data_IF_966169867752
#
_entry.id   IF_966169867752
#
_cell.length_a   1.000
_cell.length_b   1.000
_cell.length_c   1.000
_cell.angle_alpha   90.00
_cell.angle_beta   90.00
_cell.angle_gamma   90.00
#
_symmetry.space_group_name_H-M   'P 1'
#
loop_
_entity.id
_entity.type
_entity.pdbx_description
1 polymer ?
#
# COMPACT_ATOMS: atom_id res chain seq x y z
N UNK A 1 -28.75 1.03 30.08
CA UNK A 1 -28.04 -0.17 30.82
C UNK A 1 -27.76 -0.94 29.97
N UNK A 2 -28.12 -1.78 28.82
CA UNK A 2 -27.76 -2.75 27.89
C UNK A 2 -26.45 -2.55 27.17
N UNK A 3 -26.55 -1.07 26.71
CA UNK A 3 -25.54 -0.65 26.07
C UNK A 3 -24.29 -0.73 26.74
N UNK A 4 -24.40 0.31 27.59
CA UNK A 4 -23.02 -0.08 28.80
C UNK A 4 -22.76 -1.18 29.13
N UNK A 5 -22.98 -1.98 29.40
CA UNK A 5 -22.80 -3.50 29.83
C UNK A 5 -22.60 -4.29 28.39
N UNK A 6 -22.40 -3.75 27.01
CA UNK A 6 -22.07 -4.66 25.78
C UNK A 6 -20.54 -3.45 26.07
N UNK A 7 -20.24 -2.61 25.80
CA UNK A 7 -19.23 -1.24 25.79
C UNK A 7 -17.91 -1.78 26.98
N UNK A 8 -18.87 -2.21 28.72
CA UNK A 8 -18.06 -3.07 29.64
C UNK A 8 -17.24 -4.26 28.87
N UNK A 9 -18.23 -5.07 28.38
CA UNK A 9 -18.14 -6.28 28.00
C UNK A 9 -16.69 -6.28 26.57
N UNK A 10 -17.42 -5.46 25.95
CA UNK A 10 -16.00 -5.62 25.18
C UNK A 10 -14.49 -4.91 25.41
N UNK A 11 -14.66 -3.89 26.26
CA UNK A 11 -13.75 -3.23 27.73
C UNK A 11 -13.16 -4.67 28.17
N UNK A 12 -13.60 -5.35 28.63
CA UNK A 12 -13.56 -6.73 29.57
C UNK A 12 -12.76 -7.92 28.96
N UNK A 13 -13.26 -8.00 27.55
CA UNK A 13 -12.29 -8.89 26.68
C UNK A 13 -11.60 -8.38 25.76
N UNK A 14 -11.34 -6.83 26.08
CA UNK A 14 -9.61 -6.47 25.79
C UNK A 14 -9.02 -5.87 27.04
N UNK A 15 -9.12 -6.55 28.17
CA UNK A 15 -8.52 -6.40 29.22
C UNK A 15 -8.08 -7.97 30.17
N UNK A 16 -8.62 -8.77 29.47
CA UNK A 16 -8.75 -9.75 29.90
C UNK A 16 -7.73 -11.28 29.55
N UNK A 17 -7.55 -10.07 28.18
CA UNK A 17 -6.68 -11.41 27.17
C UNK A 17 -5.51 -11.58 27.37
N UNK A 18 -4.77 -11.48 29.03
CA UNK A 18 -3.62 -11.97 29.77
C UNK A 18 -3.63 -13.26 29.63
N UNK A 19 -2.94 -14.15 29.14
CA UNK A 19 -2.49 -15.59 29.18
C UNK A 19 -3.53 -16.85 28.87
N UNK A 20 -3.46 -16.76 27.45
CA UNK A 20 -3.98 -17.94 26.58
C UNK A 20 -2.93 -18.14 25.46
N UNK A 21 -2.67 -19.60 25.41
CA UNK A 21 -1.30 -20.05 24.43
C UNK A 21 -1.66 -19.55 23.10
N UNK A 22 -0.96 -18.55 22.23
CA UNK A 22 -0.26 -19.15 20.57
C UNK A 22 -1.42 -19.41 19.51
N UNK A 23 -2.02 -20.38 19.91
CA UNK A 23 -3.19 -20.83 18.48
C UNK A 23 -4.89 -20.12 19.06
N UNK A 24 -5.59 -20.02 19.78
CA UNK A 24 -6.46 -19.43 20.19
C UNK A 24 -6.73 -18.05 20.09
N UNK A 25 -5.27 -17.43 20.71
CA UNK A 25 -5.45 -15.62 20.29
C UNK A 25 -5.33 -15.45 18.68
N UNK A 26 -4.99 -16.13 17.55
CA UNK A 26 -4.87 -15.72 16.28
C UNK A 26 -6.12 -16.00 16.06
N UNK A 27 -7.22 -16.70 16.07
CA UNK A 27 -8.39 -16.81 16.04
C UNK A 27 -9.17 -15.66 16.13
N UNK A 28 -9.36 -15.57 17.62
CA UNK A 28 -9.76 -14.46 17.89
C UNK A 28 -9.53 -13.36 17.42
N UNK A 29 -7.88 -13.15 17.54
CA UNK A 29 -7.54 -11.69 16.02
C UNK A 29 -8.11 -11.46 15.39
N UNK A 30 -8.10 -12.72 14.80
CA UNK A 30 -8.90 -12.85 13.27
C UNK A 30 -10.41 -12.19 13.41
N UNK A 31 -11.19 -12.97 14.07
CA UNK A 31 -12.36 -12.32 14.56
C UNK A 31 -12.59 -11.12 15.09
N UNK A 32 -11.56 -10.22 15.90
CA UNK A 32 -11.74 -9.06 16.46
C UNK A 32 -11.72 -7.71 15.86
N UNK A 33 -10.36 -8.37 15.09
CA UNK A 33 -10.30 -7.39 13.93
C UNK A 33 -10.25 -7.32 12.66
N UNK A 34 -11.27 -8.22 12.30
CA UNK A 34 -11.78 -8.88 11.08
C UNK A 34 -12.25 -7.40 10.24
N UNK A 35 -13.53 -6.37 10.98
CA UNK A 35 -13.69 -5.90 10.36
C UNK A 35 -12.97 -4.12 9.70
N UNK A 36 -11.76 -4.16 10.78
CA UNK A 36 -10.78 -3.10 11.01
C UNK A 36 -10.03 -3.98 9.25
N UNK A 37 -9.21 -5.47 9.14
CA UNK A 37 -8.80 -5.92 8.19
C UNK A 37 -9.27 -5.52 6.73
N UNK A 38 -10.81 -5.85 7.00
CA UNK A 38 -11.23 -6.06 5.56
C UNK A 38 -11.53 -4.56 5.12
N UNK A 39 -11.92 -3.57 5.91
CA UNK A 39 -11.61 -2.05 5.37
C UNK A 39 -10.36 -1.60 4.91
N UNK A 40 -9.07 -2.41 5.56
CA UNK A 40 -7.89 -2.06 5.24
C UNK A 40 -7.53 -2.81 3.47
N UNK A 41 -7.98 -3.90 3.76
CA UNK A 41 -7.76 -4.49 2.57
C UNK A 41 -8.39 -3.77 1.11
N UNK A 42 -9.63 -3.34 1.54
CA UNK A 42 -11.04 -2.29 0.93
C UNK A 42 -9.63 -1.10 0.19
N UNK A 43 -9.34 -0.66 1.25
CA UNK A 43 -8.38 0.25 0.66
C UNK A 43 -7.16 0.08 -0.16
N UNK A 44 -6.42 -1.04 0.01
CA UNK A 44 -5.12 -1.44 -0.37
C UNK A 44 -5.46 -1.81 -2.32
N UNK A 45 -6.88 -2.22 -1.99
CA UNK A 45 -7.85 -2.45 -3.61
C UNK A 45 -7.03 -1.12 -4.76
N UNK A 46 -6.96 0.19 -4.36
CA UNK A 46 -6.19 0.93 -5.17
C UNK A 46 -5.29 1.90 -4.71
N UNK A 47 -4.54 2.91 -5.35
CA UNK A 47 -3.79 4.06 -5.03
C UNK A 47 -4.30 5.22 -5.12
N UNK A 48 -4.39 6.18 -5.08
CA UNK A 48 -4.58 7.44 -4.97
C UNK A 48 -3.73 8.20 -4.40
N UNK A 49 -2.75 9.14 -5.40
CA UNK A 49 -1.84 10.03 -5.09
C UNK A 49 -2.44 11.34 -5.49
N UNK A 50 -1.84 12.63 -4.56
CA UNK A 50 -2.01 13.93 -5.70
C UNK A 50 -0.86 14.87 -4.96
N UNK A 51 -0.13 15.43 -5.85
CA UNK A 51 0.85 15.93 -5.67
C UNK A 51 1.03 17.76 -6.24
N UNK A 52 1.93 18.15 -6.29
CA UNK A 52 2.34 19.58 -7.03
C UNK A 52 4.11 19.39 -6.91
N UNK A 53 4.63 20.24 -7.54
CA UNK A 53 6.11 20.18 -7.81
C UNK A 53 5.99 20.76 -9.23
N UNK A 54 7.45 21.06 -9.58
CA UNK A 54 8.18 21.30 -10.72
C UNK A 54 8.08 19.83 -11.66
N UNK A 55 7.19 19.16 -11.95
CA UNK A 55 7.59 17.58 -12.43
C UNK A 55 6.62 17.75 -13.82
N UNK A 56 7.16 17.10 -15.04
CA UNK A 56 6.41 16.52 -16.11
C UNK A 56 6.60 15.06 -16.16
N UNK A 57 4.73 14.60 -15.74
CA UNK A 57 4.73 12.86 -15.85
C UNK A 57 3.23 12.78 -16.78
N UNK A 58 3.66 11.48 -17.77
CA UNK A 58 2.68 10.68 -18.31
C UNK A 58 2.93 9.40 -18.65
N UNK A 59 2.46 8.66 -17.33
CA UNK A 59 2.25 6.94 -17.45
C UNK A 59 1.03 6.64 -17.65
N UNK A 60 1.28 5.22 -18.70
CA UNK A 60 0.01 4.49 -18.54
C UNK A 60 0.68 2.65 -18.22
N UNK A 61 0.54 2.26 -17.40
CA UNK A 61 0.44 1.00 -16.95
C UNK A 61 0.32 -0.20 -16.88
N UNK A 62 0.10 -1.09 -17.53
CA UNK A 62 -0.50 -2.54 -17.53
C UNK A 62 0.05 -3.13 -16.41
N UNK A 63 1.16 -3.30 -16.41
CA UNK A 63 1.75 -4.10 -15.73
C UNK A 63 3.52 -3.10 -14.72
N UNK A 64 3.85 -3.60 -13.94
CA UNK A 64 5.26 -3.15 -13.99
C UNK A 64 6.38 -3.47 -15.50
N UNK A 65 5.61 -5.30 -15.52
CA UNK A 65 6.48 -5.68 -16.88
C UNK A 65 5.91 -4.52 -18.23
N UNK A 66 4.49 -4.40 -18.06
CA UNK A 66 4.05 -3.51 -19.19
C UNK A 66 3.61 -2.02 -19.15
N UNK A 67 3.95 -1.66 -19.44
CA UNK A 67 3.70 0.19 -19.20
C UNK A 67 4.74 1.11 -20.30
N UNK A 68 3.89 2.46 -20.53
CA UNK A 68 4.70 3.29 -21.37
C UNK A 68 4.72 4.53 -20.48
N UNK A 69 5.63 5.67 -21.11
CA UNK A 69 5.51 7.03 -20.29
C UNK A 69 7.21 7.61 -19.85
N UNK A 70 7.17 9.02 -19.00
CA UNK A 70 7.90 9.07 -18.32
C UNK A 70 7.57 10.49 -17.64
N UNK A 71 8.96 10.68 -16.72
CA UNK A 71 9.08 11.53 -15.64
C UNK A 71 10.33 12.17 -15.69
N UNK A 72 10.12 13.55 -15.63
CA UNK A 72 11.47 14.38 -14.68
C UNK A 72 10.58 15.54 -13.46
N UNK A 73 11.92 15.80 -12.64
CA UNK A 73 11.76 16.45 -11.70
C UNK A 73 11.14 15.96 -10.21
N UNK A 74 10.44 16.72 -10.09
CA UNK A 74 10.45 17.09 -7.84
C UNK A 74 8.97 16.96 -7.58
N UNK A 75 8.40 16.29 -6.86
CA UNK A 75 7.08 16.47 -6.72
C UNK A 75 6.69 16.09 -5.19
N UNK A 76 5.75 16.63 -4.55
CA UNK A 76 5.07 16.27 -2.89
C UNK A 76 3.63 16.40 -2.91
N UNK A 77 3.84 15.05 -2.06
CA UNK A 77 2.93 14.25 -2.41
C UNK A 77 2.24 13.90 -1.67
N UNK A 78 0.61 13.70 -1.11
CA UNK A 78 0.10 13.45 -0.51
C UNK A 78 0.18 12.02 -1.24
N UNK A 79 0.00 10.59 0.00
CA UNK A 79 -0.07 9.24 -0.57
C UNK A 79 -1.53 8.33 0.43
N UNK A 80 -2.13 8.34 -0.60
CA UNK A 80 -3.00 7.11 -0.26
C UNK A 80 -2.57 5.52 -1.22
N UNK A 81 -1.97 4.79 -0.79
CA UNK A 81 -0.90 4.35 -1.76
C UNK A 81 -0.78 2.27 -1.14
N UNK A 82 -0.71 1.36 -2.06
CA UNK A 82 -0.07 -0.03 -2.44
C UNK A 82 0.22 -0.19 -0.88
N UNK A 83 0.16 -1.11 -0.05
CA UNK A 83 0.27 -1.85 0.79
C UNK A 83 0.81 -1.40 2.20
N UNK A 84 -0.78 -0.51 2.71
CA UNK A 84 -1.32 0.74 3.23
C UNK A 84 0.22 1.90 3.65
N UNK A 85 0.38 1.88 2.70
CA UNK A 85 0.99 3.30 2.74
C UNK A 85 0.44 4.49 3.05
N UNK A 86 0.44 5.46 3.69
CA UNK A 86 -0.58 6.58 4.07
C UNK A 86 0.31 7.64 4.60
N UNK A 87 -0.09 9.03 4.04
CA UNK A 87 0.92 9.93 4.50
C UNK A 87 1.69 11.04 3.41
N UNK A 88 2.53 11.68 3.89
CA UNK A 88 3.07 12.44 2.80
C UNK A 88 4.76 11.91 2.66
N UNK A 89 5.19 12.73 1.68
CA UNK A 89 6.73 12.69 1.09
C UNK A 89 7.26 13.50 -0.38
N UNK A 90 8.34 13.19 -0.87
CA UNK A 90 9.05 14.08 -1.67
C UNK A 90 9.42 13.19 -2.38
N UNK A 91 8.83 12.92 -3.55
CA UNK A 91 9.67 12.10 -4.79
C UNK A 91 10.27 13.39 -5.66
N UNK A 92 11.92 12.92 -6.23
CA UNK A 92 12.57 13.62 -7.10
C UNK A 92 13.45 12.20 -7.89
N UNK A 93 13.41 12.47 -8.98
CA UNK A 93 13.84 11.84 -10.08
C UNK A 93 13.43 11.87 -11.80
N UNK A 94 13.97 10.58 -12.13
CA UNK A 94 13.10 10.82 -13.64
C UNK A 94 13.20 8.98 -13.69
N UNK A 95 12.15 8.91 -14.76
CA UNK A 95 12.09 7.75 -15.81
C UNK A 95 11.75 8.06 -17.10
N UNK A 96 11.71 6.90 -17.95
CA UNK A 96 11.44 6.70 -18.97
C UNK A 96 10.86 5.15 -19.47
N UNK A 97 9.90 4.66 -19.74
CA UNK A 97 10.13 3.09 -20.31
C UNK A 97 9.10 3.91 -21.97
N UNK A 98 9.66 2.13 -22.35
CA UNK A 98 8.73 2.06 -23.67
C UNK A 98 8.20 0.42 -23.76
N UNK A 99 6.90 0.03 -23.51
CA UNK A 99 6.46 -1.07 -23.03
C UNK A 99 6.91 -1.88 -22.35
N UNK A 100 8.21 -2.36 -22.42
CA UNK A 100 9.22 -3.13 -21.13
C UNK A 100 10.32 -3.11 -20.95
N UNK A 101 11.05 -1.67 -21.42
CA UNK A 101 12.28 -1.54 -21.45
C UNK A 101 12.53 -0.14 -21.19
N UNK A 102 13.27 0.50 -20.28
CA UNK A 102 13.62 1.57 -19.90
C UNK A 102 14.24 1.57 -19.00
N UNK A 103 14.76 2.85 -18.70
CA UNK A 103 15.73 3.23 -17.25
C UNK A 103 14.85 4.09 -15.91
N UNK A 104 15.11 4.17 -15.40
CA UNK A 104 14.40 4.89 -13.74
C UNK A 104 15.92 5.10 -12.97
N UNK A 105 15.62 6.30 -12.28
CA UNK A 105 16.52 7.17 -11.16
C UNK A 105 15.34 7.74 -10.66
N UNK A 106 14.77 7.13 -9.30
CA UNK A 106 13.78 7.66 -8.66
C UNK A 106 13.55 7.28 -7.41
N UNK A 107 13.37 8.21 -6.52
CA UNK A 107 12.82 7.89 -5.34
C UNK A 107 12.10 8.63 -4.15
N UNK A 108 11.72 8.06 -3.76
CA UNK A 108 10.80 8.66 -2.09
C UNK A 108 12.10 9.27 -1.30
N UNK A 109 12.57 10.74 -1.35
CA UNK A 109 13.65 10.68 -0.44
C UNK A 109 13.23 11.02 1.01
N UNK A 110 12.43 11.57 1.31
CA UNK A 110 11.61 12.10 2.49
C UNK A 110 10.28 11.90 2.52
N UNK A 111 9.88 11.37 3.63
CA UNK A 111 8.66 10.87 3.66
C UNK A 111 8.07 10.71 5.31
N UNK A 112 6.58 10.70 5.86
CA UNK A 112 6.12 10.48 7.05
C UNK A 112 6.36 8.82 7.34
N UNK A 113 7.00 8.33 8.54
CA UNK A 113 6.35 7.13 9.18
C UNK A 113 5.76 5.84 8.07
N UNK A 114 4.42 6.09 7.72
CA UNK A 114 3.78 5.14 7.15
C UNK A 114 4.18 4.97 6.02
N UNK A 115 4.93 5.56 5.13
CA UNK A 115 5.36 6.08 3.56
C UNK A 115 6.55 5.36 3.57
N UNK A 116 6.93 4.12 2.38
CA UNK A 116 8.46 3.54 2.60
C UNK A 116 9.47 4.88 1.92
N UNK A 117 10.53 4.83 2.21
CA UNK A 117 11.33 5.91 1.41
C UNK A 117 12.58 4.57 0.70
N UNK A 118 12.37 4.63 -0.21
CA UNK A 118 13.38 4.11 -1.23
C UNK A 118 13.45 4.87 -2.27
N UNK A 119 14.95 4.48 -3.24
CA UNK A 119 15.49 5.04 -4.32
C UNK A 119 15.44 2.97 -5.12
N UNK A 120 15.33 3.84 -6.02
CA UNK A 120 15.60 2.51 -7.70
C UNK A 120 16.18 3.58 -8.52
N UNK A 121 16.96 2.20 -9.01
CA UNK A 121 18.31 2.82 -9.63
C UNK A 121 17.93 1.40 -11.37
N UNK A 122 17.46 1.28 -11.88
CA UNK A 122 17.50 -0.01 -12.73
C UNK A 122 17.43 1.02 -14.49
N UNK A 123 17.90 0.26 -14.95
CA UNK A 123 18.03 0.02 -17.01
C UNK A 123 17.30 -1.22 -16.91
N UNK A 124 16.82 -1.20 -18.23
CA UNK A 124 16.15 -2.87 -18.57
C UNK A 124 14.75 -3.36 -18.46
N UNK A 125 14.69 -4.19 -18.34
CA UNK A 125 13.68 -4.98 -18.06
C UNK A 125 13.20 -4.71 -16.17
N UNK A 126 11.65 -4.25 -16.10
CA UNK A 126 11.35 -4.42 -14.32
C UNK A 126 11.41 -6.50 -14.01
N UNK A 127 12.10 -6.71 -12.95
CA UNK A 127 12.32 -7.66 -12.50
C UNK A 127 11.32 -7.60 -11.50
N UNK A 128 10.17 -8.62 -10.91
CA UNK A 128 9.31 -8.81 -10.08
C UNK A 128 9.86 -9.29 -8.82
N UNK A 129 11.33 -9.60 -8.71
CA UNK A 129 11.86 -9.90 -7.58
C UNK A 129 13.13 -8.45 -7.09
N UNK A 130 12.80 -7.72 -7.81
CA UNK A 130 13.72 -6.49 -7.41
C UNK A 130 12.99 -5.57 -6.09
N UNK A 131 13.77 -5.96 -4.83
CA UNK A 131 13.71 -5.04 -3.90
C UNK A 131 12.35 -3.84 -3.42
N UNK A 132 12.11 -2.84 -4.87
CA UNK A 132 10.99 -2.02 -4.74
C UNK A 132 9.64 -2.94 -4.67
N UNK A 133 9.57 -3.52 -5.37
CA UNK A 133 8.34 -4.61 -5.20
C UNK A 133 8.53 -5.60 -4.19
N UNK A 134 9.28 -6.66 -4.03
CA UNK A 134 9.45 -7.35 -2.84
C UNK A 134 9.77 -6.78 -1.47
N UNK A 135 9.43 -5.80 -1.12
CA UNK A 135 9.53 -4.94 -0.05
C UNK A 135 7.97 -3.89 0.30
N UNK A 136 7.59 -3.82 -1.03
CA UNK A 136 5.64 -3.39 -0.79
C UNK A 136 5.67 -2.02 -1.47
N UNK A 137 7.03 -1.37 -1.75
CA UNK A 137 7.11 0.02 -2.42
C UNK A 137 6.20 0.31 -3.50
N UNK A 138 6.04 -0.10 -4.25
CA UNK A 138 5.22 -0.48 -5.40
C UNK A 138 4.42 -1.81 -5.59
N UNK A 139 3.41 -2.10 -6.30
CA UNK A 139 2.58 -3.10 -6.92
C UNK A 139 3.15 -3.46 -8.09
N UNK A 140 3.71 -4.62 -8.35
CA UNK A 140 4.24 -5.49 -9.39
C UNK A 140 2.95 -5.22 -10.44
N UNK A 141 1.87 -5.55 -9.93
CA UNK A 141 0.66 -5.77 -10.55
C UNK A 141 -0.05 -5.01 -10.97
N UNK A 142 0.27 -3.62 -10.72
CA UNK A 142 -0.27 -2.69 -10.49
C UNK A 142 -1.15 -2.45 -12.05
N UNK A 143 -2.17 -1.94 -12.38
CA UNK A 143 -2.61 -1.12 -13.58
C UNK A 143 -3.35 0.00 -13.08
N UNK A 144 -2.99 0.72 -14.16
CA UNK A 144 -3.23 2.59 -13.93
C UNK A 144 -2.28 3.42 -14.81
N UNK A 145 -2.16 4.56 -13.85
CA UNK A 145 -0.93 5.46 -14.64
C UNK A 145 -1.49 6.47 -13.82
N UNK A 146 0.12 7.68 -14.32
CA UNK A 146 -0.29 8.98 -13.67
C UNK A 146 0.06 10.19 -14.57
N UNK A 147 -0.63 11.01 -14.49
CA UNK A 147 -0.27 12.54 -15.31
C UNK A 147 -0.16 13.62 -14.45
N UNK A 148 0.93 14.69 -15.06
CA UNK A 148 1.23 15.55 -14.10
C UNK A 148 1.86 16.24 -14.74
N UNK A 149 1.89 17.78 -14.41
CA UNK A 149 2.70 18.71 -14.89
C UNK A 149 2.98 19.22 -13.01
N UNK A 150 2.32 21.18 -13.09
CA UNK A 150 2.61 21.78 -12.00
C UNK A 150 1.62 21.04 -10.71
N UNK A 151 0.73 20.08 -11.29
CA UNK A 151 -0.02 19.25 -9.82
C UNK A 151 -0.33 17.69 -10.86
N UNK A 152 0.11 16.56 -9.61
CA UNK A 152 0.31 15.32 -10.32
C UNK A 152 -0.96 14.70 -9.81
N UNK A 153 -1.47 13.60 -10.63
CA UNK A 153 -2.36 12.55 -9.65
C UNK A 153 -1.83 11.13 -10.28
N UNK A 154 -1.76 10.66 -9.29
CA UNK A 154 -1.38 8.69 -9.61
C UNK A 154 -2.97 7.88 -9.15
N UNK A 155 -3.29 7.22 -9.83
CA UNK A 155 -4.17 6.29 -10.11
C UNK A 155 -3.78 4.87 -10.34
N UNK A 156 -3.95 4.12 -9.59
CA UNK A 156 -3.97 2.47 -9.76
C UNK A 156 -4.81 1.64 -9.30
N UNK A 157 -4.98 0.76 -9.96
CA UNK A 157 -5.97 -0.47 -8.84
C UNK A 157 -4.64 -1.66 -8.91
N UNK A 158 -4.92 -2.75 -7.95
CA UNK A 158 -4.05 -3.47 -7.15
C UNK A 158 -4.99 -4.78 -7.18
N UNK A 159 -4.74 -5.67 -8.58
CA UNK A 159 -5.30 -6.60 -8.93
C UNK A 159 -5.62 -8.02 -7.56
N UNK A 160 -4.16 -7.94 -7.40
CA UNK A 160 -3.61 -9.03 -6.20
C UNK A 160 -4.56 -8.39 -4.69
N UNK A 161 -4.71 -6.98 -4.46
CA UNK A 161 -5.36 -6.50 -3.27
C UNK A 161 -6.45 -6.76 -3.61
N UNK A 162 -7.15 -6.65 -4.65
CA UNK A 162 -8.62 -6.77 -4.54
C UNK A 162 -9.47 -8.69 -4.56
N UNK A 163 -8.56 -9.08 -5.05
CA UNK A 163 -8.46 -10.60 -4.56
C UNK A 163 -8.44 -10.75 -3.05
N UNK A 164 -7.32 -10.18 -2.60
CA UNK A 164 -7.34 -10.35 -0.91
C UNK A 164 -8.78 -9.82 -0.44
N UNK A 165 -8.35 -8.59 -1.09
CA UNK A 165 -10.29 -7.97 0.09
C UNK A 165 -11.51 -8.89 -0.45
N UNK A 166 -11.36 -9.61 -1.34
CA UNK A 166 -12.63 -10.48 -2.26
C UNK A 166 -12.49 -11.81 -1.08
N UNK A 167 -11.45 -12.24 -0.82
CA UNK A 167 -11.09 -13.23 0.02
C UNK A 167 -11.26 -13.08 1.47
N UNK A 168 -11.13 -11.88 1.64
CA UNK A 168 -11.03 -11.44 3.15
C UNK A 168 -13.00 -11.64 3.92
N UNK A 169 -13.27 -11.22 2.95
CA UNK A 169 -14.80 -11.61 2.98
C UNK A 169 -15.24 -12.66 3.69
N UNK A 170 -14.76 -13.47 3.22
CA UNK A 170 -14.88 -15.13 3.55
C UNK A 170 -13.88 -15.59 4.60
N UNK A 171 -13.15 -14.47 6.10
CA UNK A 171 -11.82 -15.29 6.54
C UNK A 171 -10.99 -15.71 5.87
N UNK A 172 -10.68 -15.18 4.68
CA UNK A 172 -9.10 -15.92 4.15
C UNK A 172 -8.53 -14.66 3.84
N UNK A 173 -7.36 -14.66 3.95
CA UNK A 173 -6.32 -14.20 4.06
C UNK A 173 -5.10 -14.43 2.87
N UNK A 174 -5.15 -14.02 1.97
CA UNK A 174 -3.93 -14.37 0.72
C UNK A 174 -2.51 -13.59 0.83
N UNK A 175 -2.82 -12.41 1.21
CA UNK A 175 -1.35 -11.68 1.13
C UNK A 175 -0.89 -12.09 2.59
N UNK A 176 -1.32 -12.60 3.48
CA UNK A 176 -0.85 -12.39 5.04
C UNK A 176 -0.32 -11.41 5.58
N UNK A 177 -1.13 -10.07 5.26
CA UNK A 177 -1.41 -9.16 5.77
C UNK A 177 -2.33 -8.55 6.87
N UNK A 178 -3.09 -9.41 7.32
CA UNK A 178 -3.94 -8.96 8.46
C UNK A 178 -3.14 -8.69 9.92
N UNK A 179 -4.11 -7.28 10.20
CA UNK A 179 -4.16 -6.55 11.62
C UNK A 179 -3.42 -7.90 12.44
N UNK A 180 -2.68 -7.78 13.25
CA UNK A 180 -3.03 -8.75 14.72
C UNK A 180 -2.32 -7.91 16.42
N UNK A 181 -2.48 -8.37 17.62
CA UNK A 181 -2.69 -7.56 18.31
C UNK A 181 -1.40 -6.90 18.40
N UNK A 182 -0.55 -8.03 18.23
CA UNK A 182 1.53 -7.63 18.33
C UNK A 182 1.58 -6.03 17.76
N UNK A 183 0.96 -6.20 16.74
CA UNK A 183 0.87 -4.61 15.92
C UNK A 183 0.77 -3.36 16.53
N UNK A 184 -0.49 -3.45 17.35
CA UNK A 184 -0.33 -2.37 18.63
C UNK A 184 0.89 -2.13 19.84
N UNK A 185 1.75 -3.53 19.78
CA UNK A 185 2.46 -3.32 20.69
C UNK A 185 3.72 -2.57 20.59
N UNK A 186 3.81 -1.18 21.38
CA UNK A 186 5.15 -0.41 21.16
C UNK A 186 6.17 -0.06 22.19
#
# INVERSE_FOLDING_TARGET
MKKFLLILGIAGVLFAGGSAKADTNRVLEKIVLYPANLVLDALDTFTLNIGFGPVLEARLQATAAIWGGGRVGMSWKMYKAYNRQYGFGTEDGWYWEFVSVGEENLGVLESTSLVNKYTEIRTGFPEPFNPVYRNGNRDYWAIGGSLGGLVIGDLYIHPIDIADFVTGIFFYDLKGDDLIFDDFRW
#
